data_IF_302409915345
#
_entry.id   IF_302409915345
#
_cell.length_a   1.000
_cell.length_b   1.000
_cell.length_c   1.000
_cell.angle_alpha   90.00
_cell.angle_beta   90.00
_cell.angle_gamma   90.00
#
_symmetry.space_group_name_H-M   'P 1'
#
loop_
_entity.id
_entity.type
_entity.pdbx_description
1 polymer ?
#
# COMPACT_ATOMS: atom_id res chain seq x y z
N UNK A 1 18.69 -20.56 47.97
CA UNK A 1 20.13 -21.50 47.41
C UNK A 1 18.91 -22.45 47.69
N UNK A 2 18.74 -23.56 46.89
CA UNK A 2 19.49 -24.49 46.03
C UNK A 2 19.39 -24.89 44.39
N UNK A 3 20.58 -25.56 44.22
CA UNK A 3 21.15 -26.05 43.06
C UNK A 3 19.94 -26.31 41.50
N UNK A 4 21.04 -25.90 40.95
CA UNK A 4 20.38 -25.58 39.04
C UNK A 4 20.80 -27.34 38.92
N UNK A 5 19.87 -28.19 38.05
CA UNK A 5 20.01 -28.90 37.24
C UNK A 5 19.90 -28.77 35.40
N UNK A 6 21.30 -29.12 34.49
CA UNK A 6 21.24 -28.93 33.42
C UNK A 6 20.75 -29.76 32.56
N UNK A 7 20.15 -30.01 32.22
CA UNK A 7 20.29 -30.82 30.36
C UNK A 7 20.26 -30.62 29.23
N UNK A 8 21.58 -31.38 28.64
CA UNK A 8 21.85 -31.23 27.07
C UNK A 8 21.07 -32.09 26.54
N UNK A 9 20.38 -32.00 25.38
CA UNK A 9 20.62 -33.45 24.11
C UNK A 9 20.40 -32.67 22.84
N UNK A 10 21.28 -32.54 22.13
CA UNK A 10 21.37 -33.35 20.57
C UNK A 10 21.21 -33.49 20.14
N UNK A 11 21.41 -32.93 18.54
CA UNK A 11 20.85 -33.05 17.05
C UNK A 11 20.60 -34.32 16.63
N UNK A 12 19.57 -33.71 15.36
CA UNK A 12 19.53 -34.90 14.31
C UNK A 12 19.69 -34.12 12.80
N UNK A 13 20.69 -34.22 12.60
CA UNK A 13 20.70 -33.98 10.28
C UNK A 13 19.83 -34.53 9.65
N UNK A 14 19.20 -34.16 8.17
CA UNK A 14 18.45 -34.95 7.69
C UNK A 14 19.19 -34.19 6.39
N UNK A 15 19.31 -34.95 5.28
CA UNK A 15 20.05 -34.57 3.78
C UNK A 15 18.89 -34.35 2.71
N UNK A 16 19.60 -34.27 1.46
CA UNK A 16 18.67 -34.25 0.21
C UNK A 16 17.85 -33.54 -0.48
N UNK A 17 18.29 -32.93 -1.29
CA UNK A 17 18.19 -33.16 -2.61
C UNK A 17 18.75 -32.49 -3.71
N UNK A 18 19.74 -32.24 -4.69
CA UNK A 18 20.17 -31.31 -6.09
C UNK A 18 19.57 -31.60 -6.78
N UNK A 19 19.57 -30.78 -8.10
CA UNK A 19 19.95 -30.73 -9.30
C UNK A 19 19.31 -30.06 -10.41
N UNK A 20 18.92 -29.43 -11.54
CA UNK A 20 20.02 -28.42 -12.07
C UNK A 20 19.28 -27.50 -13.07
N UNK A 21 19.46 -26.28 -13.84
CA UNK A 21 19.67 -26.06 -14.74
C UNK A 21 20.26 -25.17 -15.24
N UNK A 22 20.76 -24.60 -16.38
CA UNK A 22 22.05 -23.74 -16.85
C UNK A 22 21.55 -22.45 -17.60
N UNK A 23 22.59 -21.75 -17.88
CA UNK A 23 22.40 -20.29 -18.66
C UNK A 23 22.62 -20.81 -19.75
N UNK A 24 23.07 -19.72 -20.75
CA UNK A 24 23.60 -18.78 -21.17
C UNK A 24 22.91 -17.38 -21.75
N UNK A 25 22.97 -16.18 -21.56
CA UNK A 25 24.03 -14.95 -22.57
C UNK A 25 23.47 -15.20 -23.76
N UNK A 26 22.92 -13.63 -24.77
CA UNK A 26 23.45 -12.38 -25.19
C UNK A 26 22.75 -11.37 -25.49
N UNK A 27 22.36 -10.35 -25.62
CA UNK A 27 23.50 -8.95 -25.89
C UNK A 27 22.40 -7.46 -26.83
N UNK A 28 22.43 -6.56 -26.00
CA UNK A 28 22.48 -5.29 -27.42
C UNK A 28 21.15 -4.79 -27.25
N UNK A 29 21.18 -3.71 -27.03
CA UNK A 29 20.47 -2.40 -27.35
C UNK A 29 19.24 -1.62 -28.01
N UNK A 30 18.63 -0.68 -27.08
CA UNK A 30 18.38 0.71 -28.18
C UNK A 30 17.20 1.16 -29.08
N UNK A 31 16.62 1.74 -28.06
CA UNK A 31 15.97 2.35 -28.84
C UNK A 31 14.24 3.23 -28.26
N UNK A 32 14.06 4.38 -27.68
CA UNK A 32 12.99 4.80 -26.70
C UNK A 32 11.38 4.99 -27.68
N UNK A 33 10.48 4.70 -27.07
CA UNK A 33 9.09 5.31 -27.28
C UNK A 33 7.74 5.03 -26.03
N UNK A 34 7.26 6.12 -25.96
CA UNK A 34 6.55 5.29 -24.51
C UNK A 34 5.73 4.36 -25.05
N UNK A 35 5.16 3.52 -24.74
CA UNK A 35 4.21 2.49 -24.65
C UNK A 35 2.80 3.03 -23.77
N UNK A 36 1.37 3.32 -24.76
CA UNK A 36 0.54 2.95 -24.09
C UNK A 36 0.29 1.58 -23.32
N UNK A 37 -0.70 1.07 -22.40
CA UNK A 37 -0.85 -0.26 -21.81
C UNK A 37 -0.59 -1.23 -22.71
N UNK A 38 0.29 -2.43 -22.29
CA UNK A 38 0.10 -3.10 -23.38
C UNK A 38 -0.91 -4.26 -22.99
N UNK A 39 -1.75 -5.00 -23.55
CA UNK A 39 -2.21 -5.79 -23.94
C UNK A 39 -1.48 -7.24 -24.32
N UNK A 40 -0.89 -7.09 -23.31
CA UNK A 40 0.42 -8.41 -23.55
C UNK A 40 -0.49 -9.70 -23.69
N UNK A 41 -0.17 -10.94 -24.53
CA UNK A 41 -0.89 -11.79 -24.38
C UNK A 41 -0.02 -12.16 -23.56
N UNK A 42 1.21 -12.07 -23.19
CA UNK A 42 2.08 -12.64 -22.19
C UNK A 42 1.60 -12.11 -20.95
N UNK A 43 2.24 -13.51 -20.05
CA UNK A 43 2.54 -13.81 -18.57
C UNK A 43 2.34 -12.38 -17.70
N UNK A 44 1.62 -12.42 -17.13
CA UNK A 44 1.57 -10.77 -16.67
C UNK A 44 3.19 -10.35 -15.28
N UNK A 45 3.23 -9.02 -15.44
CA UNK A 45 4.62 -8.73 -14.62
C UNK A 45 4.35 -8.92 -12.84
N UNK A 46 5.39 -9.69 -12.13
CA UNK A 46 5.35 -9.70 -11.18
C UNK A 46 6.80 -8.63 -9.96
N UNK A 47 5.84 -7.78 -9.33
CA UNK A 47 6.59 -7.49 -8.29
C UNK A 47 6.57 -8.02 -6.98
N UNK A 48 7.79 -8.20 -6.21
CA UNK A 48 7.90 -8.77 -5.18
C UNK A 48 8.04 -7.59 -3.76
N UNK A 49 8.25 -7.57 -2.61
CA UNK A 49 7.97 -6.81 -1.82
C UNK A 49 8.06 -7.78 -0.21
N UNK A 50 8.31 -6.62 0.77
CA UNK A 50 8.83 -7.29 1.74
C UNK A 50 9.43 -5.96 2.81
N UNK A 51 9.20 -6.05 4.25
CA UNK A 51 9.88 -4.73 5.38
C UNK A 51 11.25 -4.42 5.03
N UNK A 52 11.78 -5.95 4.79
CA UNK A 52 13.22 -5.74 5.02
C UNK A 52 13.54 -5.75 3.20
N UNK A 53 13.01 -5.59 2.08
CA UNK A 53 13.27 -5.08 0.74
C UNK A 53 14.53 -3.91 0.74
N UNK A 54 15.54 -4.39 -0.17
CA UNK A 54 16.36 -3.07 -0.74
C UNK A 54 15.80 -2.23 -1.85
N UNK A 55 16.52 -0.33 -1.43
CA UNK A 55 15.80 0.15 -2.70
C UNK A 55 16.77 -0.32 -3.81
N UNK A 56 16.07 -1.27 -4.59
CA UNK A 56 16.74 -1.65 -5.43
C UNK A 56 15.78 -0.96 -6.56
N UNK A 57 15.83 -0.84 -8.03
CA UNK A 57 14.92 -0.79 -8.86
C UNK A 57 13.68 -2.38 -9.10
N UNK A 58 12.86 -2.06 -9.71
CA UNK A 58 11.85 -3.24 -9.90
C UNK A 58 12.50 -4.36 -11.23
N UNK A 59 12.18 -5.38 -11.19
CA UNK A 59 13.01 -6.74 -11.82
C UNK A 59 14.04 -7.72 -11.66
N UNK A 60 15.12 -6.75 -11.12
CA UNK A 60 16.13 -7.52 -10.93
C UNK A 60 16.04 -8.71 -9.26
N UNK A 61 15.28 -8.40 -8.57
CA UNK A 61 14.71 -8.95 -7.50
C UNK A 61 14.50 -11.05 -7.75
N UNK A 62 14.74 -11.58 -6.85
CA UNK A 62 14.77 -13.05 -6.45
C UNK A 62 12.97 -13.57 -6.87
N UNK A 63 12.15 -13.90 -7.74
CA UNK A 63 11.48 -14.29 -8.48
C UNK A 63 10.19 -12.65 -8.94
N UNK A 64 10.94 -12.15 -8.68
CA UNK A 64 10.42 -11.28 -10.16
C UNK A 64 10.58 -11.15 -11.63
N UNK A 65 9.39 -10.98 -11.94
CA UNK A 65 9.22 -11.11 -13.24
C UNK A 65 8.85 -9.91 -14.14
N UNK A 66 9.76 -8.94 -14.89
CA UNK A 66 9.17 -7.31 -15.79
C UNK A 66 9.86 -7.79 -16.79
N UNK A 67 8.44 -7.46 -18.17
CA UNK A 67 8.96 -7.82 -19.22
C UNK A 67 9.70 -6.35 -19.72
N UNK A 68 9.17 -5.11 -19.61
CA UNK A 68 9.88 -3.76 -19.73
C UNK A 68 10.36 -3.72 -18.84
N UNK A 69 11.65 -2.66 -18.24
CA UNK A 69 11.59 -2.18 -17.23
C UNK A 69 11.22 -0.52 -16.94
N UNK A 70 11.31 -0.28 -18.15
CA UNK A 70 10.90 0.99 -18.61
C UNK A 70 9.79 1.69 -18.34
N UNK A 71 8.55 0.78 -18.09
CA UNK A 71 7.28 0.79 -17.44
C UNK A 71 7.74 1.22 -16.45
N UNK A 72 8.58 0.97 -15.82
CA UNK A 72 8.57 1.26 -14.22
C UNK A 72 9.65 2.20 -13.64
N UNK A 73 9.74 3.07 -14.30
CA UNK A 73 10.93 4.22 -14.49
C UNK A 73 10.94 5.01 -13.04
N UNK A 74 9.81 5.20 -13.24
CA UNK A 74 9.26 6.25 -12.33
C UNK A 74 8.67 5.75 -10.72
N UNK A 75 8.62 4.41 -11.01
CA UNK A 75 8.53 3.53 -9.31
C UNK A 75 10.28 3.00 -8.85
N UNK A 76 10.99 3.14 -10.13
CA UNK A 76 12.48 2.77 -9.61
C UNK A 76 12.95 4.24 -8.96
N UNK A 77 12.46 5.19 -9.72
CA UNK A 77 12.97 6.68 -8.75
C UNK A 77 12.80 7.11 -7.43
N UNK A 78 11.32 6.10 -6.98
CA UNK A 78 11.01 6.03 -5.25
C UNK A 78 11.98 5.12 -4.24
N UNK A 79 12.44 5.80 -3.56
CA UNK A 79 13.60 5.34 -2.77
C UNK A 79 12.70 4.50 -1.72
N UNK A 80 12.89 3.08 -1.40
CA UNK A 80 12.44 1.98 -0.78
C UNK A 80 11.02 1.77 -0.81
N UNK A 81 10.48 1.81 -2.03
CA UNK A 81 9.05 1.68 -2.54
C UNK A 81 8.72 0.21 -2.56
N UNK A 82 9.22 -0.88 -1.97
CA UNK A 82 8.87 -1.89 -1.59
C UNK A 82 8.59 -1.98 -0.11
N UNK A 83 9.66 -1.33 0.38
CA UNK A 83 8.74 -1.37 1.99
C UNK A 83 7.76 -0.30 2.30
N UNK A 84 7.41 0.59 1.46
CA UNK A 84 6.02 1.34 1.26
C UNK A 84 4.88 0.19 1.19
N UNK A 85 5.11 -0.41 0.16
CA UNK A 85 4.17 -1.76 -0.22
C UNK A 85 3.78 -2.54 1.57
N UNK A 86 4.58 -2.96 1.93
CA UNK A 86 4.91 -3.50 3.31
C UNK A 86 4.13 -3.41 3.92
N UNK A 87 2.84 -4.31 5.05
CA UNK A 87 2.01 -3.97 5.79
C UNK A 87 2.97 -3.30 7.02
N UNK A 88 3.89 -3.09 6.90
CA UNK A 88 4.95 -3.01 8.18
C UNK A 88 5.27 -1.28 8.20
N UNK A 89 4.93 -0.88 7.53
CA UNK A 89 5.52 0.89 6.99
C UNK A 89 4.60 1.55 7.33
N UNK A 90 5.22 2.44 8.21
CA UNK A 90 4.79 3.09 9.51
C UNK A 90 5.10 4.75 8.75
N UNK A 91 5.37 5.01 7.72
CA UNK A 91 6.03 6.59 7.54
C UNK A 91 4.60 7.33 7.61
N UNK A 92 3.21 7.00 7.36
CA UNK A 92 2.00 7.89 7.41
C UNK A 92 1.49 7.53 8.43
N UNK A 93 0.86 7.70 9.58
CA UNK A 93 -0.01 7.31 10.23
C UNK A 93 -1.13 7.39 9.64
N UNK A 94 -2.64 6.94 10.21
CA UNK A 94 -3.71 6.96 9.12
C UNK A 94 -5.29 6.60 10.49
N UNK A 95 -6.30 7.06 10.10
CA UNK A 95 -7.17 6.51 10.54
C UNK A 95 -8.27 5.60 9.93
N UNK A 96 -8.59 4.66 11.04
CA UNK A 96 -9.66 3.60 10.34
C UNK A 96 -10.25 3.25 12.00
N UNK A 97 -11.63 3.17 12.00
CA UNK A 97 -12.56 2.72 12.79
C UNK A 97 -11.96 3.60 14.32
N UNK A 98 -12.12 4.90 13.36
CA UNK A 98 -12.53 6.09 14.85
C UNK A 98 -10.86 6.01 16.10
N UNK A 99 -9.76 5.14 14.86
CA UNK A 99 -8.57 5.16 16.11
C UNK A 99 -7.40 5.71 14.54
N UNK A 100 -6.44 6.05 15.56
CA UNK A 100 -5.24 6.68 14.65
C UNK A 100 -4.21 5.09 14.99
N UNK A 101 -3.90 4.87 13.71
CA UNK A 101 -2.91 3.49 13.41
C UNK A 101 -1.39 3.91 12.73
N UNK A 102 -0.42 3.62 13.60
CA UNK A 102 0.87 3.56 12.99
C UNK A 102 0.90 2.93 11.05
N UNK A 103 0.53 2.00 11.18
CA UNK A 103 0.80 0.50 10.49
C UNK A 103 -0.13 -0.14 9.76
N UNK A 104 -0.08 -0.57 9.02
CA UNK A 104 -1.47 -1.93 8.50
C UNK A 104 -1.15 -3.43 9.23
N UNK A 105 -0.42 -3.36 9.84
CA UNK A 105 -0.07 -4.20 10.95
C UNK A 105 -0.37 -4.30 12.51
N UNK A 106 -0.28 -2.50 12.77
CA UNK A 106 -0.81 -2.15 14.60
C UNK A 106 -2.82 -2.48 14.03
N UNK A 107 -3.12 -1.73 13.28
CA UNK A 107 -4.45 -2.16 12.99
C UNK A 107 -5.30 -3.54 13.00
N UNK A 108 -4.48 -4.66 12.31
CA UNK A 108 -4.48 -6.13 11.79
C UNK A 108 -4.90 -6.70 13.23
N UNK A 109 -3.44 -6.35 13.96
CA UNK A 109 -3.34 -7.13 15.11
C UNK A 109 -4.40 -6.36 16.36
N UNK A 110 -4.63 -5.04 16.19
CA UNK A 110 -5.41 -4.04 17.16
C UNK A 110 -6.79 -4.89 16.79
N UNK A 111 -7.07 -4.61 15.60
CA UNK A 111 -8.35 -5.48 15.05
C UNK A 111 -8.84 -6.84 15.61
N UNK A 112 -7.78 -7.95 15.43
CA UNK A 112 -8.08 -9.16 16.13
C UNK A 112 -8.41 -9.39 17.57
N UNK A 113 -7.51 -8.41 18.26
CA UNK A 113 -7.78 -8.27 19.85
C UNK A 113 -8.72 -7.95 19.72
N UNK A 114 -9.44 -6.84 19.52
CA UNK A 114 -11.04 -5.87 19.87
C UNK A 114 -11.98 -7.29 19.62
N UNK A 115 -11.67 -8.56 19.08
CA UNK A 115 -12.98 -9.72 18.80
C UNK A 115 -13.10 -10.28 20.45
N UNK A 116 -12.03 -10.13 21.43
CA UNK A 116 -11.92 -10.35 22.50
C UNK A 116 -11.78 -9.37 23.90
N UNK A 117 -11.46 -8.66 23.64
CA UNK A 117 -10.81 -7.31 24.78
C UNK A 117 -10.79 -6.31 23.76
N UNK A 118 -11.66 -4.82 24.16
CA UNK A 118 -11.56 -3.66 23.34
C UNK A 118 -10.23 -2.91 24.33
N UNK A 119 -9.74 -3.00 25.49
CA UNK A 119 -8.53 -2.20 25.50
C UNK A 119 -7.30 -2.77 25.30
N UNK A 120 -7.49 -4.66 25.11
CA UNK A 120 -6.10 -4.75 24.29
C UNK A 120 -6.17 -4.69 22.67
N UNK A 121 -7.28 -3.89 22.49
CA UNK A 121 -7.24 -3.45 20.67
C UNK A 121 -6.07 -2.21 20.87
N UNK A 122 -6.84 -1.03 22.07
CA UNK A 122 -6.43 0.27 22.04
C UNK A 122 -4.78 0.16 22.34
N UNK A 123 -4.58 -0.73 22.76
CA UNK A 123 -2.95 -0.92 23.25
C UNK A 123 -2.27 -0.54 21.90
N UNK A 124 -2.88 -1.42 20.66
CA UNK A 124 -2.32 -1.04 19.37
C UNK A 124 -1.97 0.11 18.28
N UNK A 125 -3.67 1.38 19.18
CA UNK A 125 -3.67 2.36 18.46
C UNK A 125 -2.63 3.42 19.04
N UNK A 126 -2.51 4.13 18.28
CA UNK A 126 -1.54 5.70 18.43
C UNK A 126 -2.06 6.30 19.55
N UNK A 127 -3.60 6.63 19.17
CA UNK A 127 -4.57 7.84 20.18
C UNK A 127 -4.69 7.09 21.15
N UNK A 128 -4.39 5.51 21.62
CA UNK A 128 -4.61 5.15 22.82
C UNK A 128 -3.41 6.14 23.89
N UNK A 129 -4.38 6.37 24.81
CA UNK A 129 -3.58 6.89 26.54
C UNK A 129 -3.44 5.30 26.84
N UNK A 130 -2.23 5.49 27.57
CA UNK A 130 -2.02 4.44 28.13
C UNK A 130 -2.94 3.93 29.24
N UNK A 131 -3.37 2.52 29.60
CA UNK A 131 -4.87 2.54 30.59
C UNK A 131 -4.17 2.87 31.79
N UNK A 132 -5.19 3.73 32.61
CA UNK A 132 -4.45 4.10 33.81
C UNK A 132 -4.25 2.97 35.22
N UNK A 133 -4.48 2.11 34.34
CA UNK A 133 -4.42 0.08 34.89
C UNK A 133 -3.51 -0.51 34.29
N UNK A 134 -2.40 0.15 33.68
CA UNK A 134 -1.06 -0.46 33.03
C UNK A 134 -1.42 -1.75 32.88
N UNK A 135 -1.97 -2.24 32.26
CA UNK A 135 -2.33 -3.44 32.08
C UNK A 135 -1.53 -4.11 30.42
N UNK A 136 -1.93 -2.88 29.92
CA UNK A 136 -1.35 -3.19 28.32
C UNK A 136 -0.02 -2.09 28.16
N UNK A 137 0.95 -2.85 27.80
CA UNK A 137 1.58 -1.97 26.80
C UNK A 137 1.32 -1.07 25.59
N UNK A 138 2.16 0.30 25.73
CA UNK A 138 1.44 0.79 24.49
C UNK A 138 2.44 0.47 23.03
N UNK A 139 1.79 -0.58 22.20
CA UNK A 139 2.38 -1.10 21.53
C UNK A 139 2.28 -0.36 20.05
N UNK A 140 0.91 0.64 20.29
CA UNK A 140 1.04 1.54 18.82
C UNK A 140 1.82 2.97 18.47
N UNK A 141 2.42 3.18 19.85
CA UNK A 141 3.92 3.72 19.44
C UNK A 141 4.89 3.03 19.55
N UNK A 142 5.23 1.64 18.74
CA UNK A 142 6.62 0.95 18.61
C UNK A 142 6.81 0.59 17.32
N UNK A 143 7.69 -0.10 16.98
CA UNK A 143 7.46 -0.65 15.89
C UNK A 143 6.28 -1.81 14.83
N UNK A 144 6.20 -1.75 14.30
CA UNK A 144 5.14 -2.54 13.17
C UNK A 144 5.66 -4.19 13.65
N UNK A 145 7.10 -4.39 14.36
CA UNK A 145 7.57 -5.93 14.29
C UNK A 145 6.98 -6.19 16.01
N UNK A 146 7.45 -5.31 16.97
CA UNK A 146 6.25 -5.65 18.05
C UNK A 146 5.37 -5.36 17.64
N UNK A 147 4.63 -4.79 17.25
CA UNK A 147 3.19 -5.51 17.16
C UNK A 147 2.60 -6.77 16.26
N UNK A 148 3.54 -7.35 15.62
CA UNK A 148 3.21 -8.65 15.51
C UNK A 148 3.89 -9.68 16.23
N UNK A 149 4.76 -9.22 17.45
CA UNK A 149 5.06 -10.35 17.85
C UNK A 149 3.84 -10.12 19.17
N UNK A 150 3.48 -8.94 19.58
CA UNK A 150 2.37 -8.76 20.34
C UNK A 150 1.33 -9.26 20.37
N UNK A 151 1.05 -10.29 18.71
CA UNK A 151 -0.35 -10.70 18.35
C UNK A 151 -0.74 -12.25 19.05
N UNK A 152 0.16 -12.12 20.28
CA UNK A 152 -0.22 -13.80 21.62
C UNK A 152 -0.74 -12.81 22.65
N UNK A 153 -0.56 -11.30 22.89
CA UNK A 153 -1.18 -11.15 24.24
C UNK A 153 -2.26 -11.50 24.71
N UNK A 154 -3.20 -11.33 23.73
CA UNK A 154 -4.25 -12.86 24.27
C UNK A 154 -4.50 -13.75 23.78
N UNK A 155 -4.84 -15.01 24.07
CA UNK A 155 -5.62 -16.08 23.26
C UNK A 155 -6.75 -15.97 23.41
N UNK A 156 -6.89 -16.28 21.64
CA UNK A 156 -8.30 -16.05 21.44
C UNK A 156 -9.28 -17.74 22.03
N UNK A 157 -10.12 -17.53 22.12
CA UNK A 157 -11.06 -18.15 22.17
C UNK A 157 -11.58 -19.18 20.46
N UNK A 158 -11.20 -20.60 20.66
CA UNK A 158 -11.69 -21.16 19.13
C UNK A 158 -12.55 -20.73 17.95
N UNK A 159 -13.95 -20.22 19.21
CA UNK A 159 -15.04 -19.45 18.22
C UNK A 159 -14.43 -18.09 17.69
N UNK A 160 -13.39 -17.31 18.42
CA UNK A 160 -13.14 -16.39 17.85
C UNK A 160 -12.31 -16.07 16.56
N UNK A 161 -11.33 -17.92 16.87
CA UNK A 161 -10.37 -17.69 15.82
C UNK A 161 -10.98 -18.04 14.69
N UNK A 162 -12.10 -19.16 14.56
CA UNK A 162 -12.74 -19.06 13.42
C UNK A 162 -13.65 -17.87 12.43
N UNK A 163 -14.18 -16.65 13.93
CA UNK A 163 -14.90 -16.00 13.29
C UNK A 163 -13.32 -15.01 12.58
N UNK A 164 -12.61 -14.59 13.25
CA UNK A 164 -11.22 -13.69 12.37
C UNK A 164 -11.00 -14.71 11.01
N UNK A 165 -10.95 -15.86 11.06
CA UNK A 165 -10.46 -16.66 10.08
C UNK A 165 -11.41 -16.44 9.06
N UNK A 166 -12.78 -16.01 9.31
CA UNK A 166 -13.50 -15.82 7.78
C UNK A 166 -13.64 -13.96 7.60
N UNK A 167 -13.27 -13.31 8.31
CA UNK A 167 -13.26 -11.68 8.08
C UNK A 167 -11.79 -11.31 8.31
N UNK A 168 -10.84 -11.75 8.09
CA UNK A 168 -9.47 -11.00 7.96
C UNK A 168 -8.67 -10.89 6.96
N UNK A 169 -9.25 -11.22 5.50
CA UNK A 169 -9.00 -10.68 4.63
C UNK A 169 -9.72 -9.45 4.32
N UNK A 170 -11.32 -9.44 4.51
CA UNK A 170 -11.74 -8.16 4.48
C UNK A 170 -11.30 -6.78 5.08
N UNK A 171 -11.13 -7.63 6.56
CA UNK A 171 -10.10 -6.15 7.59
C UNK A 171 -9.03 -6.16 7.30
N UNK A 172 -8.03 -7.02 6.47
CA UNK A 172 -6.88 -6.19 5.95
C UNK A 172 -7.18 -5.31 4.72
N UNK A 173 -7.39 -5.38 3.68
CA UNK A 173 -8.39 -4.23 2.48
C UNK A 173 -9.02 -3.45 3.14
N UNK A 174 -9.85 -3.52 4.08
CA UNK A 174 -10.27 -2.04 4.82
C UNK A 174 -9.54 -1.65 5.24
N UNK A 175 -8.49 -1.68 5.96
CA UNK A 175 -7.40 -1.15 6.66
C UNK A 175 -6.29 -0.33 5.49
N UNK A 176 -5.93 -1.57 4.50
CA UNK A 176 -4.94 -1.36 3.37
C UNK A 176 -5.56 0.25 2.80
N UNK A 177 -6.68 0.28 2.39
CA UNK A 177 -7.68 1.02 1.75
C UNK A 177 -7.67 2.66 2.48
N UNK A 178 -7.55 2.61 3.75
CA UNK A 178 -7.90 3.72 4.28
C UNK A 178 -6.14 4.18 4.55
N UNK A 179 -5.10 3.57 4.96
CA UNK A 179 -3.93 4.06 4.75
C UNK A 179 -3.13 4.51 3.54
N UNK A 180 -3.81 4.01 2.03
CA UNK A 180 -3.41 4.16 0.95
C UNK A 180 -3.64 5.38 0.76
N UNK A 181 -5.47 5.61 1.16
CA UNK A 181 -6.17 6.80 1.32
C UNK A 181 -5.34 8.31 1.67
N UNK A 182 -4.81 8.36 3.07
CA UNK A 182 -4.23 8.63 3.57
C UNK A 182 -2.92 9.43 3.30
N UNK A 183 -2.31 8.34 2.67
CA UNK A 183 -0.70 8.26 2.16
C UNK A 183 -0.44 8.73 1.12
N UNK A 184 0.02 9.93 0.34
CA UNK A 184 0.35 10.27 -0.84
C UNK A 184 1.52 9.26 -1.46
N UNK A 185 2.34 9.25 -0.65
CA UNK A 185 3.53 8.32 -1.14
C UNK A 185 3.15 6.77 -1.92
N UNK A 186 2.36 6.32 -0.45
CA UNK A 186 1.65 4.85 -0.98
C UNK A 186 0.82 5.25 -2.15
N UNK A 187 -0.06 6.24 -2.73
CA UNK A 187 -1.04 6.36 -3.57
C UNK A 187 -0.01 6.05 -5.19
N UNK A 188 0.96 7.14 -4.15
CA UNK A 188 2.13 7.14 -5.80
C UNK A 188 2.94 5.68 -6.01
N UNK A 189 3.10 5.06 -4.94
CA UNK A 189 3.89 4.00 -5.23
C UNK A 189 3.14 2.82 -5.63
N UNK A 190 1.59 2.63 -5.15
CA UNK A 190 0.54 1.73 -5.82
C UNK A 190 0.13 2.03 -7.53
N UNK A 191 0.16 3.31 -7.90
CA UNK A 191 -0.12 3.86 -9.37
C UNK A 191 1.13 3.70 -10.17
N UNK A 192 2.28 3.33 -9.80
CA UNK A 192 3.29 3.16 -10.65
C UNK A 192 3.71 1.59 -10.60
N UNK A 193 3.15 1.09 -9.85
CA UNK A 193 3.35 -0.74 -9.65
C UNK A 193 2.39 -1.13 -11.13
N UNK A 194 1.95 -0.06 -12.07
CA UNK A 194 1.02 -0.39 -13.25
C UNK A 194 0.06 -1.29 -13.15
N UNK A 195 0.42 -2.31 -14.06
CA UNK A 195 -0.63 -3.60 -14.46
C UNK A 195 0.30 -4.65 -13.59
N UNK A 196 0.97 -4.68 -12.87
CA UNK A 196 2.04 -5.71 -11.97
C UNK A 196 1.00 -6.61 -11.12
N UNK A 197 1.05 -7.72 -10.60
CA UNK A 197 1.29 -8.45 -9.63
C UNK A 197 1.99 -8.40 -8.83
N UNK A 198 1.80 -7.90 -7.32
CA UNK A 198 1.64 -7.46 -6.22
C UNK A 198 1.94 -9.08 -5.40
N UNK A 199 3.13 -9.49 -4.93
CA UNK A 199 3.54 -10.35 -4.55
C UNK A 199 3.80 -10.18 -2.73
N UNK A 200 4.03 -10.24 -1.49
CA UNK A 200 4.37 -10.39 -0.41
C UNK A 200 5.11 -11.63 -0.31
N UNK A 201 6.51 -11.45 0.01
CA UNK A 201 7.73 -12.80 -0.23
C UNK A 201 8.88 -12.09 0.54
N UNK A 202 8.61 -13.14 1.95
CA UNK A 202 10.44 -12.93 2.51
C UNK A 202 11.24 -14.17 2.50
N UNK A 203 12.57 -13.96 3.27
CA UNK A 203 13.17 -14.83 3.31
C UNK A 203 12.64 -16.41 4.16
N UNK A 204 11.60 -16.11 4.66
CA UNK A 204 10.94 -17.57 4.91
C UNK A 204 9.76 -17.74 5.15
N UNK A 205 8.77 -16.72 4.57
CA UNK A 205 7.53 -16.54 4.04
C UNK A 205 7.47 -16.79 2.65
N UNK A 206 6.35 -17.54 2.51
CA UNK A 206 5.96 -18.17 1.31
C UNK A 206 5.51 -17.20 0.66
N UNK A 207 5.66 -17.20 -0.46
CA UNK A 207 5.18 -16.09 -1.41
C UNK A 207 3.41 -16.12 -1.43
N UNK A 208 3.01 -14.61 -1.33
CA UNK A 208 0.97 -14.59 -1.19
C UNK A 208 0.96 -13.69 -2.00
N UNK A 209 0.02 -13.73 -2.70
CA UNK A 209 -0.17 -12.09 -4.00
C UNK A 209 -1.23 -11.56 -3.04
N UNK A 210 -1.20 -10.25 -3.27
CA UNK A 210 -1.75 -9.41 -2.28
C UNK A 210 -2.70 -8.27 -3.14
N UNK A 211 -4.14 -9.37 -3.71
CA UNK A 211 -4.76 -8.62 -4.76
C UNK A 211 -5.30 -7.69 -4.36
N UNK A 212 -6.00 -7.36 -2.95
CA UNK A 212 -6.39 -6.49 -2.03
C UNK A 212 -5.41 -4.94 -2.77
N UNK A 213 -4.45 -4.93 -2.73
CA UNK A 213 -3.80 -3.64 -3.30
C UNK A 213 -3.81 -3.73 -4.62
N UNK A 214 -3.92 -4.59 -5.73
CA UNK A 214 -4.39 -4.54 -6.99
C UNK A 214 -5.80 -3.79 -7.41
N UNK A 215 -6.50 -4.21 -6.21
CA UNK A 215 -7.98 -3.60 -6.23
C UNK A 215 -8.20 -2.46 -6.00
N UNK A 216 -7.21 -2.00 -4.27
CA UNK A 216 -7.21 -0.43 -3.96
C UNK A 216 -6.40 0.47 -5.21
N UNK A 217 -5.01 -0.01 -6.19
CA UNK A 217 -4.76 0.77 -7.35
C UNK A 217 -5.47 0.80 -8.16
N UNK A 218 -6.31 0.20 -8.71
CA UNK A 218 -7.45 0.54 -9.48
C UNK A 218 -8.81 0.81 -9.24
N UNK A 219 -9.15 1.07 -7.58
CA UNK A 219 -9.56 2.31 -7.36
C UNK A 219 -9.12 3.80 -7.48
N UNK A 220 -8.01 3.77 -7.19
CA UNK A 220 -7.57 4.75 -6.38
C UNK A 220 -6.95 5.70 -8.30
N UNK A 221 -6.89 5.00 -9.55
CA UNK A 221 -6.98 5.55 -10.73
C UNK A 221 -8.11 5.86 -11.08
N UNK A 222 -9.42 5.38 -10.82
CA UNK A 222 -10.63 5.62 -11.70
C UNK A 222 -11.11 7.23 -10.43
N UNK A 223 -10.87 7.21 -9.77
CA UNK A 223 -10.76 8.51 -8.51
C UNK A 223 -10.16 9.63 -9.37
N UNK A 224 -8.77 9.53 -9.70
CA UNK A 224 -7.90 10.58 -9.89
C UNK A 224 -8.64 11.17 -11.64
N UNK A 225 -8.59 9.76 -12.46
CA UNK A 225 -9.34 10.13 -13.89
C UNK A 225 -10.80 10.96 -13.90
N UNK A 226 -11.79 10.43 -12.84
CA UNK A 226 -13.06 11.33 -12.44
C UNK A 226 -12.72 12.66 -11.94
N UNK A 227 -11.89 13.22 -11.19
CA UNK A 227 -11.37 14.37 -10.84
C UNK A 227 -10.60 15.12 -11.83
N UNK A 228 -9.59 14.73 -12.45
CA UNK A 228 -9.19 15.64 -13.52
C UNK A 228 -10.00 15.63 -14.85
N UNK A 229 -11.05 14.72 -14.94
CA UNK A 229 -12.49 15.17 -16.38
C UNK A 229 -13.63 16.36 -15.40
N UNK A 230 -13.94 16.39 -14.11
CA UNK A 230 -14.31 17.52 -13.55
C UNK A 230 -13.83 18.61 -13.47
N UNK A 231 -12.43 18.52 -13.27
CA UNK A 231 -11.86 20.09 -13.32
C UNK A 231 -11.26 20.75 -14.97
N UNK A 232 -11.09 19.75 -16.12
CA UNK A 232 -11.75 19.83 -17.19
C UNK A 232 -12.68 20.28 -17.77
N UNK A 233 -13.89 20.05 -17.18
CA UNK A 233 -15.07 20.93 -17.87
C UNK A 233 -15.18 22.19 -17.21
N UNK A 234 -14.62 22.07 -15.66
CA UNK A 234 -14.81 23.53 -14.79
C UNK A 234 -14.22 24.65 -15.71
N UNK A 235 -13.26 24.50 -16.18
CA UNK A 235 -12.06 25.33 -17.06
C UNK A 235 -12.84 26.11 -18.15
N UNK A 236 -13.49 24.64 -18.94
CA UNK A 236 -14.28 24.90 -20.01
C UNK A 236 -15.11 25.89 -19.73
N UNK A 237 -16.00 25.55 -18.83
CA UNK A 237 -17.36 25.88 -18.35
C UNK A 237 -16.52 27.76 -17.98
N UNK A 238 -15.83 27.83 -17.22
CA UNK A 238 -15.35 29.40 -17.35
C UNK A 238 -14.66 30.01 -18.18
N UNK A 239 -13.99 29.06 -19.06
CA UNK A 239 -13.75 30.05 -20.51
C UNK A 239 -14.67 30.13 -21.64
N UNK A 240 -15.98 29.27 -21.33
CA UNK A 240 -17.16 29.80 -22.09
C UNK A 240 -18.22 31.00 -21.20
N UNK A 241 -18.24 31.25 -20.29
CA UNK A 241 -18.91 32.04 -19.58
C UNK A 241 -18.24 33.75 -20.09
N UNK A 242 -16.58 33.21 -19.61
CA UNK A 242 -15.57 34.78 -19.88
C UNK A 242 -15.91 35.28 -21.65
N UNK A 243 -15.73 34.25 -22.24
CA UNK A 243 -16.52 34.56 -23.98
C UNK A 243 -17.83 35.31 -23.88
N UNK A 244 -18.74 34.86 -23.12
CA UNK A 244 -19.86 35.15 -23.49
C UNK A 244 -20.19 36.83 -22.77
N UNK A 245 -19.17 36.80 -21.51
CA UNK A 245 -19.25 38.66 -21.01
C UNK A 245 -18.44 39.41 -22.29
N UNK A 246 -17.42 39.60 -22.56
CA UNK A 246 -16.65 40.10 -23.50
C UNK A 246 -17.36 40.29 -24.70
N UNK A 247 -18.38 39.00 -25.00
CA UNK A 247 -19.14 39.02 -26.57
C UNK A 247 -20.32 40.15 -26.64
N UNK A 248 -20.60 40.87 -24.88
CA UNK A 248 -21.90 41.79 -24.48
C UNK A 248 -20.97 42.76 -24.53
N UNK A 249 -19.99 43.24 -24.13
CA UNK A 249 -19.26 44.66 -24.05
C UNK A 249 -18.83 45.42 -25.37
N UNK A 250 -18.99 44.52 -26.49
CA UNK A 250 -18.75 45.35 -28.30
C UNK A 250 -20.15 45.44 -28.88
N UNK A 251 -20.96 45.57 -27.96
CA UNK A 251 -22.48 46.29 -28.70
C UNK A 251 -22.90 47.44 -27.92
N UNK A 252 -22.14 48.25 -27.14
CA UNK A 252 -22.82 49.41 -26.52
C UNK A 252 -23.38 50.27 -27.88
N UNK A 253 -24.91 50.81 -27.99
CA UNK A 253 -25.07 51.54 -29.13
C UNK A 253 -24.84 52.91 -28.64
N UNK A 254 -23.89 53.51 -29.64
CA UNK A 254 -23.45 54.67 -29.10
C UNK A 254 -24.50 55.65 -29.58
N UNK A 255 -24.64 56.10 -28.59
CA UNK A 255 -26.05 57.11 -28.30
C UNK A 255 -25.55 58.53 -28.99
N UNK A 256 -25.93 58.75 -30.06
CA UNK A 256 -26.15 60.18 -30.78
C UNK A 256 -26.98 60.66 -30.32
N UNK A 257 -26.42 61.53 -29.42
CA UNK A 257 -26.75 62.97 -29.00
C UNK A 257 -26.74 63.78 -30.35
N UNK A 258 -28.22 64.21 -30.45
CA UNK A 258 -28.54 65.30 -31.58
C UNK A 258 -28.57 66.25 -30.76
N UNK A 259 -27.91 67.20 -31.10
CA UNK A 259 -28.14 68.86 -31.03
C UNK A 259 -28.34 69.35 -32.21
N UNK A 260 -29.76 69.65 -32.23
CA UNK A 260 -30.46 71.08 -32.61
C UNK A 260 -31.27 71.88 -32.28
N UNK A 261 -30.90 73.19 -32.10
CA UNK A 261 -31.61 74.48 -31.72
C UNK A 261 -33.26 74.48 -31.63
#
# INVERSE_FOLDING_TARGET
MPKLRTQRSTGTSSSSTTLPYARPCTTTAKSASQPSPPTSDGPPDILRFFSGSKPVPPGPGPGERVHDPSVYTALAAIPHWRRVLSNFDSTTPFSWRNHQWASIEHAFQGAKMGLVNQHAMAAFALDSTRDDRGEFAHIGVQSALVARNSRKLLVLPPTKVREWGQMSWQVMEEIAREKYRACELGKQVLRETRGAQLWHAGPRVAPVRFEHLERIRDELSVAQDTMEVAVGNEVEDRERRAAEELGHELFEPIASESEDS
#
